data_IF_202327442246
#
_entry.id   IF_202327442246
#
_cell.length_a   1.000
_cell.length_b   1.000
_cell.length_c   1.000
_cell.angle_alpha   90.00
_cell.angle_beta   90.00
_cell.angle_gamma   90.00
#
_symmetry.space_group_name_H-M   'P 1'
#
loop_
_entity.id
_entity.type
_entity.pdbx_description
1 polymer ?
#
# COMPACT_ATOMS: atom_id res chain seq x y z
N UNK A 1 -61.75 16.75 23.25
CA UNK A 1 -61.42 16.88 25.12
C UNK A 1 -59.39 16.64 24.82
N UNK A 2 -58.66 17.26 25.84
CA UNK A 2 -57.17 17.06 25.25
C UNK A 2 -56.98 17.18 26.99
N UNK A 3 -56.33 15.88 27.03
CA UNK A 3 -55.88 15.70 28.43
C UNK A 3 -54.39 16.35 28.74
N UNK A 4 -54.36 17.65 29.26
CA UNK A 4 -53.22 18.62 29.46
C UNK A 4 -52.76 17.62 30.98
N UNK A 5 -51.68 16.94 30.64
CA UNK A 5 -50.69 16.32 32.01
C UNK A 5 -50.42 17.42 32.89
N UNK A 6 -50.44 17.26 33.84
CA UNK A 6 -49.82 17.80 34.73
C UNK A 6 -48.51 18.68 34.78
N UNK A 7 -47.82 19.14 35.13
CA UNK A 7 -46.52 19.90 35.22
C UNK A 7 -45.77 18.88 36.11
N UNK A 8 -46.59 18.33 37.46
CA UNK A 8 -45.96 17.82 38.26
C UNK A 8 -45.55 16.14 37.46
N UNK A 9 -46.64 15.49 36.78
CA UNK A 9 -46.11 14.66 35.80
C UNK A 9 -45.57 14.90 34.78
N UNK A 10 -45.19 16.05 34.17
CA UNK A 10 -44.28 15.87 33.50
C UNK A 10 -43.00 15.69 34.13
N UNK A 11 -42.61 16.50 35.25
CA UNK A 11 -41.41 16.33 35.68
C UNK A 11 -40.84 14.88 36.20
N UNK A 12 -41.87 14.22 36.73
CA UNK A 12 -41.57 13.03 37.21
C UNK A 12 -41.48 12.26 35.85
N UNK A 13 -41.96 11.95 34.67
CA UNK A 13 -41.63 11.43 33.53
C UNK A 13 -40.35 11.69 32.91
N UNK A 14 -40.28 12.92 33.33
CA UNK A 14 -38.54 13.29 32.58
C UNK A 14 -37.17 12.68 33.85
N UNK A 15 -37.75 13.12 35.39
CA UNK A 15 -37.14 12.24 36.20
C UNK A 15 -36.94 11.19 35.91
N UNK A 16 -37.81 10.18 35.49
CA UNK A 16 -37.72 8.71 35.13
C UNK A 16 -36.74 8.45 33.69
N UNK A 17 -36.79 9.28 32.98
CA UNK A 17 -36.00 9.15 31.57
C UNK A 17 -34.43 9.38 31.79
N UNK A 18 -34.46 10.46 32.71
CA UNK A 18 -32.88 10.59 32.93
C UNK A 18 -32.66 9.90 34.02
N UNK A 19 -33.30 9.06 34.67
CA UNK A 19 -33.10 8.10 35.76
C UNK A 19 -32.78 6.94 34.54
N UNK A 20 -33.19 6.09 33.72
CA UNK A 20 -32.82 5.19 32.81
C UNK A 20 -32.07 5.17 31.68
N UNK A 21 -31.44 6.24 31.48
CA UNK A 21 -30.61 6.97 30.48
C UNK A 21 -29.13 5.95 30.73
N UNK A 22 -28.71 6.33 32.14
CA UNK A 22 -27.42 5.37 32.72
C UNK A 22 -27.51 3.80 32.87
N UNK A 23 -29.13 3.18 32.69
CA UNK A 23 -29.45 2.10 32.79
C UNK A 23 -29.35 1.21 31.14
N UNK A 24 -29.99 2.33 30.04
CA UNK A 24 -29.21 2.09 28.68
C UNK A 24 -27.72 2.44 28.70
N UNK A 25 -27.46 3.25 28.77
CA UNK A 25 -26.05 2.78 28.24
C UNK A 25 -24.80 1.79 29.55
N UNK A 26 -25.36 1.30 30.52
CA UNK A 26 -24.88 0.48 30.98
C UNK A 26 -24.97 -1.29 30.55
N UNK A 27 -26.44 -1.15 30.27
CA UNK A 27 -26.76 -2.40 29.12
C UNK A 27 -25.99 -2.58 28.24
N UNK A 28 -25.67 -1.39 27.25
CA UNK A 28 -25.07 -1.26 25.87
C UNK A 28 -23.48 -1.55 26.01
N UNK A 29 -22.97 -1.02 26.84
CA UNK A 29 -21.95 -0.91 27.52
C UNK A 29 -21.70 -2.39 27.77
N UNK A 30 -22.35 -3.14 28.86
CA UNK A 30 -21.82 -4.72 29.14
C UNK A 30 -22.24 -5.70 27.80
N UNK A 31 -23.36 -5.36 26.91
CA UNK A 31 -23.46 -5.80 25.44
C UNK A 31 -22.41 -5.88 24.23
N UNK A 32 -21.60 -4.67 24.72
CA UNK A 32 -19.50 -4.73 24.19
C UNK A 32 -18.81 -5.48 24.64
N UNK A 33 -18.99 -5.43 26.13
CA UNK A 33 -17.99 -6.07 27.25
C UNK A 33 -18.15 -7.26 27.51
N UNK A 34 -19.13 -8.40 27.30
CA UNK A 34 -19.73 -9.33 27.37
C UNK A 34 -19.95 -10.35 25.77
N UNK A 35 -19.20 -9.47 24.65
CA UNK A 35 -19.02 -10.28 23.80
C UNK A 35 -17.64 -11.45 23.99
N UNK A 36 -18.38 -12.49 24.72
CA UNK A 36 -17.48 -13.62 24.37
C UNK A 36 -16.69 -13.08 23.57
N UNK A 37 -15.14 -13.01 23.93
CA UNK A 37 -14.44 -12.95 22.66
C UNK A 37 -14.19 -14.21 21.92
N UNK A 38 -14.52 -13.77 20.47
CA UNK A 38 -14.66 -14.61 19.31
C UNK A 38 -13.54 -14.54 19.64
N UNK A 39 -13.16 -15.45 20.37
CA UNK A 39 -11.59 -15.77 20.35
C UNK A 39 -11.10 -16.74 18.85
N UNK A 40 -10.01 -15.84 18.17
CA UNK A 40 -9.28 -16.38 16.96
C UNK A 40 -8.63 -17.63 17.16
N UNK A 41 -9.55 -18.57 18.10
CA UNK A 41 -8.98 -19.93 18.01
C UNK A 41 -9.64 -20.81 16.68
N UNK A 42 -9.85 -19.82 16.19
CA UNK A 42 -9.77 -20.51 14.41
C UNK A 42 -8.36 -20.86 13.84
N UNK A 43 -7.31 -20.21 14.86
CA UNK A 43 -5.86 -20.88 14.63
C UNK A 43 -5.33 -21.60 15.63
N UNK A 44 -6.23 -22.34 15.97
CA UNK A 44 -5.48 -24.03 16.29
C UNK A 44 -7.01 -24.76 15.85
N UNK A 45 -7.09 -25.44 14.45
CA UNK A 45 -7.77 -26.39 14.15
C UNK A 45 -6.98 -27.44 15.20
N UNK A 46 -7.81 -28.40 15.82
CA UNK A 46 -7.29 -29.44 16.53
C UNK A 46 -6.31 -30.36 15.46
N UNK A 47 -4.97 -30.25 15.51
CA UNK A 47 -4.30 -31.07 14.80
C UNK A 47 -4.39 -32.37 14.11
N UNK A 48 -5.36 -32.62 14.72
CA UNK A 48 -5.93 -34.24 14.47
C UNK A 48 -6.58 -34.68 13.65
N UNK A 49 -7.21 -33.36 13.03
CA UNK A 49 -8.70 -33.28 12.17
C UNK A 49 -8.11 -32.99 10.81
N UNK A 50 -6.97 -32.60 10.71
CA UNK A 50 -6.25 -32.56 9.18
C UNK A 50 -6.12 -34.01 8.27
N UNK A 51 -6.98 -33.91 7.85
CA UNK A 51 -7.07 -34.97 6.84
C UNK A 51 -5.62 -34.78 5.82
N UNK A 52 -4.82 -36.37 6.19
CA UNK A 52 -3.74 -36.50 5.19
C UNK A 52 -3.68 -36.21 3.69
N UNK A 53 -4.77 -37.06 3.14
CA UNK A 53 -5.01 -36.95 1.75
C UNK A 53 -5.52 -35.67 1.04
N UNK A 54 -6.70 -34.65 2.05
CA UNK A 54 -6.77 -33.24 1.80
C UNK A 54 -5.15 -32.60 1.66
N UNK A 55 -4.16 -32.87 3.23
CA UNK A 55 -3.03 -32.11 2.48
C UNK A 55 -2.38 -32.63 1.60
N UNK A 56 -2.56 -33.97 0.74
CA UNK A 56 -2.09 -34.33 -0.27
C UNK A 56 -2.51 -33.84 -1.52
N UNK A 57 -3.87 -33.52 -1.65
CA UNK A 57 -4.18 -33.26 -2.93
C UNK A 57 -4.38 -31.68 -2.72
N UNK A 58 -4.12 -30.84 -1.59
CA UNK A 58 -3.66 -29.87 -1.38
C UNK A 58 -2.25 -29.25 -2.21
N UNK A 59 -1.31 -30.07 -1.52
CA UNK A 59 -0.08 -29.59 -1.49
C UNK A 59 0.25 -30.48 -3.17
N UNK A 60 0.10 -30.82 -3.92
CA UNK A 60 -0.14 -31.25 -4.78
C UNK A 60 -0.49 -30.59 -6.37
N UNK A 61 -1.59 -29.19 -5.68
CA UNK A 61 -1.74 -27.96 -6.66
C UNK A 61 -0.34 -26.42 -5.88
N UNK A 62 0.03 -26.77 -4.67
CA UNK A 62 0.71 -26.12 -4.93
C UNK A 62 1.91 -25.39 -5.73
N UNK A 63 2.27 -24.57 -6.11
CA UNK A 63 3.18 -24.16 -6.89
C UNK A 63 4.93 -24.54 -6.88
N UNK A 64 5.33 -24.57 -7.68
CA UNK A 64 7.00 -24.99 -6.90
C UNK A 64 7.58 -23.71 -6.90
N UNK A 65 8.03 -23.44 -6.48
CA UNK A 65 8.85 -22.91 -6.29
C UNK A 65 10.52 -22.92 -6.87
N UNK A 66 11.52 -22.34 -7.24
CA UNK A 66 12.51 -22.45 -7.92
C UNK A 66 13.85 -21.43 -7.15
N UNK A 67 14.73 -21.98 -7.13
CA UNK A 67 15.42 -21.10 -6.22
C UNK A 67 17.07 -20.13 -7.54
N UNK A 68 17.01 -19.13 -6.86
CA UNK A 68 17.56 -18.11 -7.66
C UNK A 68 18.94 -18.53 -7.65
N UNK A 69 19.96 -18.39 -9.03
CA UNK A 69 21.25 -18.56 -8.96
C UNK A 69 21.90 -17.62 -7.94
N UNK A 70 22.62 -17.45 -7.58
CA UNK A 70 24.37 -16.72 -6.84
C UNK A 70 24.58 -15.74 -7.60
N UNK A 71 24.82 -14.84 -6.55
CA UNK A 71 25.23 -13.50 -7.03
C UNK A 71 24.57 -12.02 -7.86
N UNK A 72 22.88 -13.00 -8.07
CA UNK A 72 21.70 -11.67 -8.71
C UNK A 72 21.80 -11.17 -7.80
N UNK A 73 21.75 -10.79 -5.41
CA UNK A 73 21.74 -9.36 -5.86
C UNK A 73 22.64 -8.47 -5.40
N UNK A 74 21.98 -7.41 -6.32
CA UNK A 74 23.28 -6.12 -6.22
C UNK A 74 23.61 -5.77 -4.99
N UNK A 75 23.01 -5.74 -3.82
CA UNK A 75 23.44 -5.46 -2.57
C UNK A 75 24.86 -6.43 -2.26
N UNK A 76 24.70 -7.68 -2.60
CA UNK A 76 25.47 -8.93 -1.95
C UNK A 76 24.97 -9.44 -1.24
N UNK A 77 25.28 -10.98 -1.91
CA UNK A 77 24.09 -11.93 -0.97
C UNK A 77 24.85 -12.14 1.06
N UNK A 78 25.64 -11.84 1.52
CA UNK A 78 25.67 -11.42 2.84
C UNK A 78 25.11 -9.99 3.08
N UNK A 79 24.28 -9.35 2.34
CA UNK A 79 23.72 -8.21 2.95
C UNK A 79 22.37 -8.58 3.93
N UNK A 80 23.06 -7.38 4.67
CA UNK A 80 22.31 -7.94 5.85
C UNK A 80 21.39 -6.12 6.37
N UNK A 81 20.55 -6.05 6.49
CA UNK A 81 20.20 -4.61 7.03
C UNK A 81 20.57 -3.98 8.33
N UNK A 82 21.21 -2.91 8.17
CA UNK A 82 21.61 -2.34 9.84
C UNK A 82 20.43 -2.47 10.87
N UNK A 83 20.29 -3.20 11.58
CA UNK A 83 19.67 -3.53 12.77
C UNK A 83 20.46 -3.38 13.93
N UNK A 84 20.82 -2.26 15.09
CA UNK A 84 21.73 -2.47 15.84
C UNK A 84 20.56 -2.75 17.16
N UNK A 85 21.26 -2.46 18.45
CA UNK A 85 20.07 -2.85 19.58
C UNK A 85 19.35 -1.58 20.16
N UNK A 86 18.26 -1.64 20.87
CA UNK A 86 17.54 -0.45 21.11
C UNK A 86 17.80 0.56 21.60
N UNK A 87 19.14 0.26 22.44
CA UNK A 87 19.79 1.69 23.50
C UNK A 87 20.62 2.03 22.70
N UNK A 88 21.11 1.55 21.03
CA UNK A 88 22.01 2.13 20.10
C UNK A 88 21.35 2.84 18.73
N UNK A 89 20.05 2.68 19.39
CA UNK A 89 19.00 3.18 17.87
C UNK A 89 19.17 5.06 18.16
N UNK A 90 19.46 5.60 19.65
CA UNK A 90 19.03 7.11 19.49
C UNK A 90 19.77 7.80 18.97
N UNK A 91 19.58 8.85 18.03
CA UNK A 91 19.99 9.68 17.17
C UNK A 91 20.31 8.87 15.45
N UNK A 92 20.03 7.75 15.21
CA UNK A 92 19.90 7.15 13.81
C UNK A 92 18.51 7.19 13.08
N UNK A 93 18.69 7.30 11.93
CA UNK A 93 17.63 7.48 11.14
C UNK A 93 17.13 5.77 10.60
N UNK A 94 16.35 5.69 10.71
CA UNK A 94 15.45 4.39 10.01
C UNK A 94 15.08 4.08 8.59
N UNK A 95 16.10 3.87 7.67
CA UNK A 95 16.20 3.67 6.35
C UNK A 95 15.20 2.69 5.88
N UNK A 96 15.07 2.17 4.38
CA UNK A 96 14.82 1.08 3.67
C UNK A 96 16.17 0.06 4.25
N UNK A 97 17.06 0.57 4.27
CA UNK A 97 18.32 -0.77 4.45
C UNK A 97 18.64 -0.41 6.22
N UNK A 98 18.20 -0.38 6.73
CA UNK A 98 18.16 -0.05 8.02
C UNK A 98 18.82 1.16 8.75
N UNK A 99 18.92 1.40 9.94
CA UNK A 99 19.62 2.26 11.03
C UNK A 99 20.38 2.72 10.59
N UNK A 100 21.16 4.32 10.62
CA UNK A 100 21.92 5.13 9.82
C UNK A 100 22.27 6.25 10.51
N UNK A 101 23.72 6.09 10.47
CA UNK A 101 24.14 7.69 11.21
C UNK A 101 24.15 8.61 10.04
N UNK A 102 23.65 9.54 10.05
CA UNK A 102 23.96 10.50 9.04
C UNK A 102 25.03 11.50 9.32
N UNK A 103 24.85 11.82 10.78
CA UNK A 103 26.53 12.60 11.12
C UNK A 103 27.72 12.19 10.83
N UNK A 104 27.59 10.44 11.02
CA UNK A 104 29.22 9.69 10.77
C UNK A 104 29.62 9.71 9.11
N UNK A 105 30.14 10.08 8.55
CA UNK A 105 30.49 9.93 7.37
C UNK A 105 30.99 8.35 6.20
N UNK A 106 31.10 7.32 8.09
CA UNK A 106 31.06 5.48 7.55
C UNK A 106 29.86 5.09 7.45
N UNK A 107 28.79 6.23 8.69
CA UNK A 107 27.82 5.37 8.34
C UNK A 107 27.04 4.88 7.30
N UNK A 108 27.63 5.25 5.52
CA UNK A 108 26.66 4.40 4.74
C UNK A 108 28.09 3.25 4.17
N UNK A 109 28.92 2.72 4.94
CA UNK A 109 29.88 1.68 4.58
C UNK A 109 29.44 0.37 4.23
N UNK A 110 28.15 0.42 4.97
CA UNK A 110 27.75 -1.27 5.32
C UNK A 110 27.07 -1.32 3.44
N UNK A 111 26.79 -0.32 3.10
CA UNK A 111 25.78 -0.07 1.23
C UNK A 111 28.05 -0.95 0.73
N UNK A 112 27.42 -1.33 -0.32
CA UNK A 112 28.56 -1.11 -1.20
C UNK A 112 28.84 0.28 -1.95
N UNK A 113 30.21 0.01 -2.59
CA UNK A 113 30.68 1.45 -3.31
C UNK A 113 29.74 2.18 -3.82
N UNK A 114 29.29 1.41 -5.01
CA UNK A 114 28.06 1.86 -6.48
C UNK A 114 27.04 2.22 -5.44
N UNK A 115 26.23 1.97 -4.41
CA UNK A 115 25.02 2.20 -3.72
C UNK A 115 25.02 3.27 -2.89
N UNK A 116 26.59 3.40 -2.10
CA UNK A 116 26.49 4.86 -1.27
C UNK A 116 25.79 5.80 -1.33
N UNK A 117 25.65 6.45 -2.69
CA UNK A 117 24.75 7.90 -3.18
C UNK A 117 26.36 8.25 -3.93
N UNK A 118 26.20 9.49 -4.64
CA UNK A 118 26.75 10.91 -5.01
C UNK A 118 26.68 11.78 -4.00
N UNK A 119 27.91 12.10 -3.63
CA UNK A 119 28.12 13.38 -2.67
C UNK A 119 27.90 15.03 -2.61
N UNK A 120 27.48 14.85 -4.19
CA UNK A 120 27.25 16.42 -4.80
C UNK A 120 25.76 16.20 -5.47
N UNK A 121 25.22 17.23 -5.20
CA UNK A 121 23.83 17.55 -5.80
C UNK A 121 24.38 17.94 -7.86
N UNK A 122 23.20 17.68 -8.28
CA UNK A 122 22.94 17.31 -9.83
C UNK A 122 23.51 18.81 -9.91
N UNK A 123 24.29 19.01 -10.64
CA UNK A 123 24.32 20.14 -11.70
C UNK A 123 23.02 20.73 -12.51
N UNK A 124 23.17 21.94 -12.84
CA UNK A 124 21.77 22.20 -13.79
C UNK A 124 20.08 22.67 -13.32
N UNK A 125 19.21 22.65 -13.80
CA UNK A 125 17.89 23.27 -13.72
C UNK A 125 16.79 21.81 -13.39
N UNK A 126 17.16 19.91 -13.49
CA UNK A 126 16.45 18.97 -12.92
C UNK A 126 16.71 19.17 -11.63
N UNK A 127 15.31 17.89 -11.14
CA UNK A 127 15.13 18.09 -9.57
C UNK A 127 16.47 16.92 -9.04
N UNK A 128 16.57 17.10 -7.87
CA UNK A 128 17.30 15.98 -6.90
C UNK A 128 16.26 15.57 -5.93
N UNK A 129 16.88 14.73 -5.00
CA UNK A 129 16.30 13.96 -3.81
C UNK A 129 17.23 14.04 -2.85
N UNK A 130 16.93 15.06 -1.43
CA UNK A 130 17.74 14.78 -0.15
C UNK A 130 17.04 14.41 0.92
N UNK A 131 17.85 12.85 1.36
CA UNK A 131 17.26 13.06 3.08
C UNK A 131 17.70 13.56 3.88
N UNK A 132 17.42 14.05 5.12
CA UNK A 132 17.67 15.00 6.16
C UNK A 132 16.92 14.43 7.35
N UNK A 133 17.84 14.40 8.66
CA UNK A 133 17.45 14.20 9.98
C UNK A 133 17.26 15.58 10.61
N UNK A 134 15.88 15.67 11.06
CA UNK A 134 15.65 17.24 11.56
C UNK A 134 16.14 17.12 13.20
N UNK A 135 16.49 18.29 13.76
CA UNK A 135 17.39 18.40 15.09
C UNK A 135 15.91 18.12 16.15
N UNK A 136 16.17 17.69 17.00
CA UNK A 136 15.40 17.17 17.93
C UNK A 136 14.95 18.23 18.78
N UNK A 137 15.98 19.47 18.88
CA UNK A 137 15.70 20.79 19.51
C UNK A 137 14.71 21.51 18.93
N UNK A 138 14.75 21.20 17.32
CA UNK A 138 14.23 22.16 16.71
C UNK A 138 12.85 21.97 16.08
N UNK A 139 12.59 20.57 16.15
CA UNK A 139 11.25 19.81 16.19
C UNK A 139 10.24 20.16 17.33
N UNK A 140 11.41 20.25 18.64
CA UNK A 140 10.17 20.64 19.63
C UNK A 140 9.80 22.03 20.01
N UNK A 141 10.75 22.56 19.82
CA UNK A 141 10.48 24.03 19.39
C UNK A 141 9.35 24.26 18.80
N UNK A 142 9.75 24.29 17.57
CA UNK A 142 8.69 24.27 16.22
C UNK A 142 7.66 23.57 15.74
N UNK A 143 7.80 22.53 15.60
CA UNK A 143 7.06 21.32 15.60
C UNK A 143 7.00 21.18 13.76
N UNK A 144 6.52 19.51 13.21
CA UNK A 144 6.88 19.27 12.05
C UNK A 144 6.52 20.49 10.86
N UNK A 145 5.20 21.08 11.35
CA UNK A 145 3.91 21.77 10.34
C UNK A 145 4.91 23.07 9.85
N UNK A 146 5.52 23.59 11.36
CA UNK A 146 6.61 24.85 10.92
C UNK A 146 7.65 24.73 10.03
N UNK A 147 8.03 23.48 10.18
CA UNK A 147 9.55 23.36 9.18
C UNK A 147 9.09 22.74 8.28
N UNK A 148 7.91 22.09 7.64
CA UNK A 148 7.32 21.70 6.44
C UNK A 148 7.01 23.44 5.46
N UNK A 149 6.34 23.75 6.08
CA UNK A 149 6.15 25.89 5.33
C UNK A 149 7.25 26.27 5.11
N UNK A 150 8.30 26.02 5.79
CA UNK A 150 9.58 26.98 5.59
C UNK A 150 10.06 25.98 4.44
N UNK A 151 10.42 24.73 4.42
CA UNK A 151 10.63 24.08 3.20
C UNK A 151 10.03 24.31 1.86
N UNK A 152 8.96 24.45 2.00
CA UNK A 152 7.91 25.40 1.06
C UNK A 152 8.37 25.74 0.68
N UNK A 153 8.45 27.46 1.76
CA UNK A 153 9.13 28.56 1.01
C UNK A 153 10.52 28.69 0.04
N UNK A 154 10.92 27.28 0.32
CA UNK A 154 12.08 27.33 0.18
C UNK A 154 12.35 26.64 -1.64
N UNK A 155 10.88 26.42 -1.80
CA UNK A 155 11.06 25.54 -3.26
C UNK A 155 11.05 24.59 -2.93
N UNK A 156 10.89 23.58 -2.41
CA UNK A 156 11.16 22.15 -1.39
C UNK A 156 10.12 21.65 -1.44
N UNK A 157 9.64 20.16 -1.90
CA UNK A 157 8.64 19.04 -1.63
C UNK A 157 9.46 18.51 -0.87
N UNK A 158 8.58 18.04 0.63
CA UNK A 158 8.29 16.75 1.38
C UNK A 158 7.84 15.63 0.83
N UNK A 159 8.18 15.10 0.26
CA UNK A 159 7.70 13.75 -0.23
C UNK A 159 7.55 12.55 0.53
N UNK A 160 8.67 12.36 1.90
CA UNK A 160 8.00 11.53 2.55
C UNK A 160 8.75 11.34 3.76
N UNK A 161 7.91 11.24 4.89
CA UNK A 161 8.61 11.43 6.12
C UNK A 161 9.18 9.90 6.65
N UNK A 162 9.93 9.87 7.26
CA UNK A 162 10.95 8.57 8.02
C UNK A 162 11.21 8.38 9.73
N UNK A 163 11.18 7.46 10.24
CA UNK A 163 11.04 7.28 11.41
C UNK A 163 12.08 7.92 11.75
N UNK A 164 12.06 8.08 13.50
CA UNK A 164 13.44 8.72 13.82
C UNK A 164 13.81 10.46 13.21
N UNK A 165 12.57 11.46 12.82
CA UNK A 165 12.74 12.44 12.69
C UNK A 165 13.37 12.62 10.82
N UNK A 166 13.34 11.83 10.35
CA UNK A 166 13.84 11.70 8.86
C UNK A 166 12.73 12.51 7.79
N UNK A 167 13.09 13.10 7.23
CA UNK A 167 12.25 13.83 5.74
C UNK A 167 12.97 13.77 4.71
N UNK A 168 12.44 13.28 3.21
CA UNK A 168 12.67 13.30 1.78
C UNK A 168 12.06 14.41 1.48
N UNK A 169 12.99 14.60 0.81
CA UNK A 169 13.05 16.08 0.30
C UNK A 169 13.50 16.38 -1.45
N UNK A 170 12.33 16.64 -2.35
CA UNK A 170 12.33 16.81 -3.81
C UNK A 170 12.41 18.43 -4.19
N UNK A 171 13.30 18.78 -5.00
CA UNK A 171 13.63 20.40 -5.10
C UNK A 171 14.69 20.39 -6.44
N UNK A 172 14.74 21.55 -6.68
CA UNK A 172 15.87 22.26 -7.47
C UNK A 172 17.19 22.09 -7.07
N UNK A 173 18.47 21.66 -7.57
CA UNK A 173 19.81 21.76 -6.73
C UNK A 173 19.75 22.55 -5.56
N UNK A 174 19.40 24.05 -6.03
CA UNK A 174 19.98 25.59 -5.33
C UNK A 174 18.63 25.26 -4.45
N UNK A 175 17.38 24.83 -4.41
CA UNK A 175 16.69 24.85 -3.15
C UNK A 175 16.34 23.63 -1.96
N UNK A 176 17.48 22.63 -2.71
CA UNK A 176 17.75 21.55 -1.71
C UNK A 176 19.36 22.12 -1.04
N UNK A 177 19.77 23.01 -1.52
CA UNK A 177 21.14 23.59 -1.04
C UNK A 177 20.40 24.23 -0.03
N UNK A 178 19.94 25.44 -0.45
CA UNK A 178 19.15 26.24 0.67
C UNK A 178 18.64 25.18 1.96
N UNK A 179 17.79 24.24 1.47
CA UNK A 179 17.20 23.36 2.75
C UNK A 179 18.49 22.48 3.28
N UNK A 180 19.35 22.61 2.77
CA UNK A 180 20.18 22.10 3.56
C UNK A 180 21.21 22.23 4.46
N UNK A 181 21.11 24.00 4.19
CA UNK A 181 21.75 24.47 5.21
C UNK A 181 20.71 25.31 6.20
N UNK A 182 19.35 24.75 6.29
CA UNK A 182 18.22 25.26 7.40
C UNK A 182 18.34 25.23 8.57
N UNK A 183 18.67 26.33 10.08
CA UNK A 183 18.99 25.83 11.07
C UNK A 183 18.44 24.75 11.93
N UNK A 184 17.48 23.49 11.15
CA UNK A 184 16.84 22.92 12.10
C UNK A 184 17.23 21.81 11.26
N UNK A 185 18.15 21.63 9.95
CA UNK A 185 18.91 20.21 9.91
C UNK A 185 20.06 20.04 11.00
N UNK A 186 19.72 18.94 11.24
CA UNK A 186 20.58 18.45 12.11
C UNK A 186 22.33 17.26 11.48
N UNK A 187 21.24 16.74 10.03
CA UNK A 187 21.86 16.13 8.80
C UNK A 187 21.64 15.91 7.94
N UNK A 188 22.14 15.67 6.78
CA UNK A 188 21.61 15.34 5.52
C UNK A 188 22.64 14.99 4.72
N UNK A 189 21.96 13.82 3.98
CA UNK A 189 22.77 13.43 2.35
C UNK A 189 21.85 13.17 1.80
N UNK A 190 22.35 13.42 0.16
CA UNK A 190 21.67 13.07 -1.17
C UNK A 190 21.07 11.34 -0.96
N UNK A 191 20.32 10.95 -1.15
CA UNK A 191 19.03 9.78 -0.92
C UNK A 191 19.96 9.21 -1.84
N UNK A 192 20.63 8.21 -0.69
CA UNK A 192 21.81 6.86 -1.32
C UNK A 192 20.77 5.63 -2.22
N UNK A 193 21.75 5.52 -3.61
CA UNK A 193 21.26 4.94 -4.18
C UNK A 193 20.27 2.98 -3.94
N UNK A 194 21.16 2.77 -2.59
CA UNK A 194 21.25 1.68 -2.04
C UNK A 194 19.52 1.74 -0.93
N UNK A 195 19.06 2.90 -0.70
CA UNK A 195 17.69 2.90 -0.19
C UNK A 195 16.98 2.71 -1.17
N UNK A 196 17.08 2.84 -2.39
CA UNK A 196 16.24 3.03 -3.09
C UNK A 196 16.12 1.21 -3.46
N UNK A 197 16.49 0.12 -3.36
CA UNK A 197 16.45 -1.10 -4.13
C UNK A 197 16.34 -2.66 -2.66
N UNK A 198 15.23 -2.96 -3.10
CA UNK A 198 14.83 -3.83 -2.26
C UNK A 198 16.16 -4.80 -1.52
N UNK A 199 16.13 -5.19 -0.39
CA UNK A 199 17.37 -5.75 0.50
C UNK A 199 17.50 -7.34 -0.42
N UNK A 200 16.49 -8.39 -1.18
CA UNK A 200 16.15 -9.46 -1.06
C UNK A 200 15.87 -9.67 -2.93
N UNK A 201 15.69 -8.57 -3.78
CA UNK A 201 15.87 -8.66 -5.26
C UNK A 201 17.20 -9.54 -5.69
N UNK A 202 16.43 -10.70 -6.83
CA UNK A 202 17.47 -11.20 -7.06
C UNK A 202 17.52 -12.70 -6.00
N UNK A 203 16.87 -12.84 -4.81
CA UNK A 203 17.33 -13.78 -4.10
C UNK A 203 15.93 -14.73 -3.35
N UNK A 204 14.55 -13.63 -3.84
CA UNK A 204 13.39 -14.50 -4.23
C UNK A 204 13.19 -15.83 -5.02
N UNK A 205 12.49 -17.18 -4.25
CA UNK A 205 12.39 -18.28 -5.33
C UNK A 205 11.01 -17.84 -6.44
N UNK A 206 11.03 -18.40 -7.57
CA UNK A 206 10.04 -18.16 -8.16
C UNK A 206 9.56 -19.27 -8.96
N UNK A 207 8.04 -18.88 -9.49
CA UNK A 207 7.19 -20.10 -9.79
C UNK A 207 7.49 -20.73 -11.20
N UNK A 208 8.20 -19.40 -11.75
CA UNK A 208 8.40 -19.98 -13.11
C UNK A 208 9.99 -20.30 -13.50
N UNK A 209 9.84 -21.50 -13.54
CA UNK A 209 11.36 -21.62 -13.72
C UNK A 209 12.48 -21.50 -14.45
N UNK A 210 11.68 -20.92 -16.00
CA UNK A 210 12.95 -19.99 -16.81
C UNK A 210 13.46 -18.95 -16.20
N UNK A 211 12.28 -18.20 -16.03
CA UNK A 211 12.60 -16.62 -14.83
C UNK A 211 13.69 -16.69 -13.57
N UNK A 212 13.37 -17.90 -12.85
CA UNK A 212 14.16 -18.15 -11.84
C UNK A 212 15.69 -18.74 -12.03
N UNK A 213 15.92 -19.23 -13.25
CA UNK A 213 17.20 -19.07 -13.77
C UNK A 213 18.26 -18.26 -14.71
N UNK A 214 17.19 -17.50 -14.77
CA UNK A 214 17.77 -15.74 -15.35
C UNK A 214 18.96 -14.76 -14.69
N UNK A 215 19.45 -14.58 -15.44
CA UNK A 215 20.54 -13.35 -14.79
C UNK A 215 20.11 -12.05 -15.13
N UNK A 216 19.13 -12.00 -16.25
CA UNK A 216 18.61 -10.55 -16.18
C UNK A 216 16.89 -10.47 -15.38
N UNK A 217 17.05 -9.28 -14.70
CA UNK A 217 16.05 -9.56 -13.23
C UNK A 217 14.37 -9.03 -14.29
N UNK A 218 13.71 -9.28 -13.80
CA UNK A 218 12.21 -8.35 -14.20
C UNK A 218 12.07 -7.17 -12.77
N UNK A 219 11.81 -5.93 -13.40
CA UNK A 219 11.83 -5.27 -12.08
C UNK A 219 10.78 -4.04 -12.55
N UNK A 220 10.13 -3.85 -10.89
CA UNK A 220 9.48 -2.46 -11.20
C UNK A 220 10.07 -1.54 -10.30
N UNK A 221 10.36 -0.28 -10.88
CA UNK A 221 10.69 1.18 -10.26
C UNK A 221 9.61 2.12 -10.22
N UNK A 222 9.81 2.72 -9.24
CA UNK A 222 8.73 3.38 -8.55
C UNK A 222 9.53 5.22 -8.79
N UNK A 223 8.68 5.65 -9.27
CA UNK A 223 9.38 7.19 -9.41
C UNK A 223 8.74 8.02 -8.22
N UNK A 224 9.82 9.37 -7.66
CA UNK A 224 9.31 10.17 -6.65
C UNK A 224 8.22 10.93 -6.88
N UNK A 225 7.12 11.64 -6.58
CA UNK A 225 6.44 11.96 -6.93
C UNK A 225 7.08 13.74 -7.22
N UNK A 226 6.35 14.21 -8.19
CA UNK A 226 7.14 15.92 -8.73
C UNK A 226 8.13 15.38 -9.72
N UNK A 227 8.58 13.91 -10.42
CA UNK A 227 9.25 13.53 -11.39
C UNK A 227 8.23 13.73 -12.51
N UNK A 228 8.59 13.76 -14.00
CA UNK A 228 8.16 13.21 -15.13
C UNK A 228 8.37 11.64 -15.87
N UNK A 229 7.45 10.89 -15.94
CA UNK A 229 7.81 9.50 -16.44
C UNK A 229 8.58 9.58 -17.09
N UNK A 230 8.43 10.04 -18.15
CA UNK A 230 9.05 10.53 -19.57
C UNK A 230 10.76 10.50 -19.57
N UNK A 231 10.54 11.60 -18.45
CA UNK A 231 12.16 11.94 -18.32
C UNK A 231 12.73 11.09 -17.55
N UNK A 232 12.31 10.76 -16.73
CA UNK A 232 13.03 9.58 -15.87
C UNK A 232 13.22 8.36 -16.93
N UNK A 233 12.00 7.69 -17.36
CA UNK A 233 12.19 6.90 -18.38
C UNK A 233 13.26 7.24 -19.50
N UNK A 234 13.51 8.11 -20.00
CA UNK A 234 14.59 8.55 -20.91
C UNK A 234 15.94 8.41 -20.26
N UNK A 235 16.36 8.93 -18.92
CA UNK A 235 17.46 8.82 -18.04
C UNK A 235 17.50 7.14 -17.93
N UNK A 236 16.85 6.21 -17.26
CA UNK A 236 16.87 4.83 -17.64
C UNK A 236 17.31 4.24 -18.74
N UNK A 237 16.44 4.41 -19.88
CA UNK A 237 16.93 4.20 -21.09
C UNK A 237 18.53 4.75 -21.54
N UNK A 238 19.06 5.66 -20.98
CA UNK A 238 20.30 5.61 -21.30
C UNK A 238 21.45 4.92 -20.71
N UNK A 239 20.72 4.27 -19.49
CA UNK A 239 21.42 3.06 -18.75
C UNK A 239 21.66 1.45 -19.08
N UNK A 240 20.01 1.38 -19.27
CA UNK A 240 20.12 -0.12 -19.71
C UNK A 240 19.35 -0.10 -21.34
N UNK A 241 19.09 0.92 -21.95
CA UNK A 241 18.85 0.99 -23.65
C UNK A 241 17.05 0.90 -23.83
N UNK A 242 16.70 1.09 -24.51
CA UNK A 242 15.45 1.30 -25.03
C UNK A 242 14.30 0.54 -24.95
N UNK A 243 14.96 -0.93 -25.39
CA UNK A 243 13.58 -2.01 -25.67
C UNK A 243 13.74 -2.63 -23.72
N UNK A 244 14.61 -2.19 -22.99
CA UNK A 244 14.71 -2.74 -21.31
C UNK A 244 14.00 -2.30 -20.50
N UNK A 245 13.13 -0.65 -21.10
CA UNK A 245 12.71 -0.32 -20.19
C UNK A 245 11.12 0.65 -20.47
N UNK A 246 9.73 0.20 -19.90
CA UNK A 246 8.76 0.46 -20.30
C UNK A 246 7.51 0.83 -19.12
N UNK A 247 6.77 1.22 -19.98
CA UNK A 247 5.59 1.80 -18.24
C UNK A 247 5.09 0.84 -17.79
N UNK A 248 4.45 1.09 -15.97
CA UNK A 248 3.89 -0.03 -15.79
C UNK A 248 3.01 -0.10 -15.31
N UNK A 249 1.77 -0.70 -15.31
CA UNK A 249 0.41 -0.12 -15.17
C UNK A 249 -0.18 1.10 -15.41
N UNK A 250 -1.52 1.80 -14.67
CA UNK A 250 -1.97 2.79 -15.59
C UNK A 250 -1.63 3.82 -14.92
N UNK A 251 -0.84 3.74 -13.80
CA UNK A 251 -0.04 4.88 -13.22
C UNK A 251 1.24 5.67 -13.68
N UNK A 252 1.09 7.37 -13.55
CA UNK A 252 2.78 7.48 -14.15
C UNK A 252 3.40 7.31 -13.18
N UNK A 253 3.47 6.62 -12.25
CA UNK A 253 4.39 6.53 -11.23
C UNK A 253 5.52 5.58 -11.23
N UNK A 254 5.30 4.26 -11.96
CA UNK A 254 6.23 3.20 -12.20
C UNK A 254 6.61 2.72 -13.79
N UNK A 255 7.79 2.08 -13.79
CA UNK A 255 8.24 1.97 -14.98
C UNK A 255 8.83 -0.09 -14.87
N UNK A 256 8.29 -0.92 -15.64
CA UNK A 256 8.71 -1.95 -15.79
C UNK A 256 10.12 -2.13 -16.41
N UNK A 257 11.00 -2.67 -15.92
CA UNK A 257 12.79 -2.99 -16.13
C UNK A 257 13.06 -4.03 -16.13
N UNK A 258 14.50 -4.28 -17.32
CA UNK A 258 15.02 -5.47 -17.82
C UNK A 258 16.47 -5.20 -17.57
N UNK A 259 17.53 -5.58 -16.58
CA UNK A 259 18.57 -5.61 -16.54
C UNK A 259 19.48 -6.39 -15.40
N UNK A 260 20.40 -6.29 -16.08
CA UNK A 260 21.51 -7.39 -15.25
C UNK A 260 22.00 -6.87 -13.88
N UNK A 261 22.67 -7.63 -12.80
CA UNK A 261 22.74 -6.91 -11.52
C UNK A 261 23.52 -5.33 -11.64
N UNK A 262 24.63 -5.78 -12.44
CA UNK A 262 25.41 -4.83 -12.15
C UNK A 262 25.21 -3.36 -12.97
N UNK A 263 23.71 -3.50 -13.01
CA UNK A 263 23.54 -2.03 -14.05
C UNK A 263 22.48 -1.32 -12.77
N UNK A 264 22.10 -2.05 -11.73
CA UNK A 264 20.93 -1.71 -10.78
C UNK A 264 21.74 -0.26 -10.11
N UNK A 265 23.16 -0.36 -9.66
CA UNK A 265 23.43 0.42 -9.09
C UNK A 265 22.94 2.25 -9.57
N UNK A 266 23.92 1.73 -11.14
CA UNK A 266 23.41 3.21 -12.22
C UNK A 266 21.85 4.21 -12.48
N UNK A 267 21.35 2.55 -12.56
CA UNK A 267 19.75 3.04 -12.40
C UNK A 267 19.33 3.82 -10.71
N UNK A 268 19.55 3.19 -9.87
CA UNK A 268 19.48 3.62 -8.76
C UNK A 268 20.03 5.15 -8.48
N UNK A 269 21.02 5.21 -9.26
CA UNK A 269 21.09 6.70 -8.93
C UNK A 269 20.77 7.67 -9.98
N UNK A 270 19.27 7.67 -10.12
CA UNK A 270 19.08 8.41 -11.56
C UNK A 270 18.22 8.80 -9.84
N UNK A 271 17.80 10.25 -10.04
CA UNK A 271 17.37 10.58 -8.81
C UNK A 271 15.76 10.89 -8.75
N UNK A 272 15.03 10.56 -9.98
CA UNK A 272 13.31 10.15 -10.00
C UNK A 272 13.06 8.86 -9.54
N UNK A 273 13.96 8.05 -9.59
CA UNK A 273 13.71 6.45 -8.76
C UNK A 273 13.83 6.84 -7.46
N UNK A 274 12.59 6.03 -6.80
CA UNK A 274 12.57 5.84 -5.28
C UNK A 274 12.43 4.61 -5.06
N UNK A 275 11.87 3.66 -5.66
CA UNK A 275 12.11 2.47 -5.24
C UNK A 275 12.16 1.38 -6.43
N UNK A 276 13.08 0.46 -6.36
CA UNK A 276 13.37 -0.66 -7.06
C UNK A 276 13.08 -2.10 -6.12
N UNK A 277 12.17 -3.14 -6.96
CA UNK A 277 11.92 -4.44 -6.45
C UNK A 277 11.85 -5.09 -7.95
N UNK A 278 12.00 -6.54 -7.53
CA UNK A 278 11.18 -7.87 -8.27
C UNK A 278 9.59 -7.74 -8.82
N UNK A 279 9.52 -7.83 -10.18
CA UNK A 279 8.39 -8.03 -10.52
C UNK A 279 7.61 -9.24 -10.40
N UNK A 280 7.11 -9.49 -8.49
CA UNK A 280 7.02 -11.04 -8.04
C UNK A 280 6.15 -11.65 -9.26
N UNK A 281 6.18 -13.40 -9.21
CA UNK A 281 4.92 -13.64 -9.72
C UNK A 281 3.24 -14.04 -8.47
N UNK A 282 2.11 -13.60 -9.12
CA UNK A 282 0.97 -13.96 -8.47
C UNK A 282 0.14 -15.03 -9.18
N UNK A 283 0.03 -16.25 -7.97
CA UNK A 283 -0.86 -16.81 -8.28
C UNK A 283 -2.16 -16.44 -8.04
N UNK A 284 -3.55 -17.01 -8.27
CA UNK A 284 -4.86 -16.89 -8.56
C UNK A 284 -4.81 -17.70 -7.08
N UNK A 285 -5.25 -16.84 -5.71
CA UNK A 285 -5.65 -17.28 -4.62
C UNK A 285 -7.24 -18.20 -4.56
N UNK A 286 -7.32 -19.45 -5.17
CA UNK A 286 -8.09 -20.25 -5.48
C UNK A 286 -8.74 -20.91 -4.33
N UNK A 287 -9.69 -20.63 -3.64
CA UNK A 287 -9.95 -22.05 -2.91
C UNK A 287 -11.33 -22.47 -3.60
N UNK A 288 -10.97 -24.01 -3.78
CA UNK A 288 -12.12 -24.57 -3.73
C UNK A 288 -13.25 -24.80 -2.77
N UNK A 289 -13.83 -23.94 -2.16
CA UNK A 289 -15.41 -23.27 -1.58
C UNK A 289 -16.40 -24.66 -2.13
N UNK A 290 -16.50 -25.41 -1.16
CA UNK A 290 -17.74 -26.16 -1.09
C UNK A 290 -18.72 -25.05 -1.51
N UNK A 291 -19.64 -25.51 -2.34
CA UNK A 291 -21.23 -24.28 -2.40
C UNK A 291 -21.43 -23.82 -1.61
N UNK A 292 -21.28 -23.29 -0.57
CA UNK A 292 -21.74 -22.95 0.44
C UNK A 292 -23.09 -21.37 -0.23
N UNK A 293 -24.48 -22.04 0.16
CA UNK A 293 -25.17 -20.79 0.23
C UNK A 293 -25.39 -20.08 1.89
N UNK A 294 -25.02 -19.14 1.43
CA UNK A 294 -25.20 -18.04 2.64
C UNK A 294 -26.73 -17.75 2.19
N UNK A 295 -28.03 -18.55 3.40
CA UNK A 295 -28.67 -17.73 3.38
C UNK A 295 -28.36 -17.10 4.94
N UNK A 296 -28.64 -15.85 5.11
CA UNK A 296 -28.36 -15.26 6.04
C UNK A 296 -28.56 -15.70 7.51
N UNK A 297 -28.36 -15.93 8.49
CA UNK A 297 -27.80 -16.49 9.59
C UNK A 297 -29.62 -16.58 9.94
N UNK A 298 -30.66 -18.08 9.57
CA UNK A 298 -31.95 -18.26 9.82
C UNK A 298 -31.99 -18.24 11.00
N UNK A 299 -31.30 -18.99 12.28
CA UNK A 299 -31.74 -18.92 13.66
C UNK A 299 -31.88 -17.69 14.43
N UNK A 300 -31.06 -16.60 13.84
CA UNK A 300 -30.82 -15.03 15.00
C UNK A 300 -32.46 -14.37 14.06
N UNK A 301 -32.58 -14.70 12.88
CA UNK A 301 -33.11 -13.35 11.66
C UNK A 301 -34.57 -14.35 11.25
N UNK A 302 -34.63 -15.41 11.87
CA UNK A 302 -35.85 -16.21 11.57
C UNK A 302 -36.36 -16.47 10.12
N UNK A 303 -35.17 -16.71 9.87
CA UNK A 303 -35.33 -17.00 7.70
C UNK A 303 -35.79 -15.46 7.13
N UNK A 304 -35.22 -13.93 8.18
CA UNK A 304 -35.92 -13.02 7.24
C UNK A 304 -34.84 -12.63 6.48
N UNK A 305 -33.89 -12.24 5.49
CA UNK A 305 -33.15 -11.66 4.62
C UNK A 305 -33.14 -10.23 4.74
N UNK A 306 -32.27 -9.93 5.84
CA UNK A 306 -32.90 -8.50 6.35
C UNK A 306 -32.83 -7.46 5.58
N UNK A 307 -31.11 -7.45 4.56
CA UNK A 307 -30.96 -6.23 3.56
C UNK A 307 -31.63 -6.63 2.59
N UNK A 308 -32.14 -7.58 1.81
CA UNK A 308 -32.92 -7.61 0.70
C UNK A 308 -34.40 -7.44 0.95
N UNK A 309 -35.30 -7.62 2.27
CA UNK A 309 -36.52 -7.18 2.16
C UNK A 309 -36.34 -5.77 2.43
N UNK A 310 -35.23 -5.05 3.06
CA UNK A 310 -34.99 -3.87 3.17
C UNK A 310 -34.81 -2.78 1.60
N UNK A 311 -34.75 -3.71 0.35
CA UNK A 311 -34.42 -3.39 -0.66
C UNK A 311 -32.78 -2.89 -0.71
N UNK A 312 -31.97 -2.95 0.08
CA UNK A 312 -30.70 -2.85 -0.09
C UNK A 312 -30.15 -3.82 -0.93
N UNK A 313 -29.67 -3.16 -1.99
CA UNK A 313 -29.38 -4.36 -3.25
C UNK A 313 -27.97 -3.64 -4.06
N UNK A 314 -27.87 -2.57 -3.52
CA UNK A 314 -26.47 -1.30 -3.65
C UNK A 314 -26.64 -1.13 -5.33
N UNK A 315 -27.77 -1.03 -6.13
CA UNK A 315 -28.23 -0.01 -7.28
C UNK A 315 -28.40 1.12 -7.19
N UNK A 316 -28.35 1.49 -6.11
CA UNK A 316 -28.99 3.17 -6.12
C UNK A 316 -30.08 3.45 -5.87
N UNK A 317 -31.25 2.72 -5.59
CA UNK A 317 -32.34 3.13 -5.60
C UNK A 317 -33.05 2.65 -4.33
N UNK A 318 -32.46 3.85 -3.22
CA UNK A 318 -33.01 3.65 -2.17
C UNK A 318 -34.59 4.93 -1.75
N UNK A 319 -35.59 4.21 -1.16
CA UNK A 319 -36.74 4.89 -0.59
C UNK A 319 -36.88 6.56 -0.62
N UNK A 320 -37.10 6.74 -2.18
CA UNK A 320 -37.91 8.24 -2.66
C UNK A 320 -36.07 9.47 -2.93
N UNK A 321 -34.81 8.75 -2.88
CA UNK A 321 -33.84 9.64 -3.15
C UNK A 321 -32.55 9.09 -4.10
N UNK A 322 -32.57 9.39 -5.41
CA UNK A 322 -31.25 8.79 -6.14
C UNK A 322 -30.07 8.83 -5.85
N UNK A 323 -29.69 7.19 -5.07
CA UNK A 323 -28.08 7.37 -4.17
C UNK A 323 -27.50 7.03 -6.00
N UNK A 324 -26.46 7.68 -6.18
CA UNK A 324 -25.76 6.68 -6.91
C UNK A 324 -25.52 5.13 -7.09
N UNK A 325 -24.93 4.53 -7.76
CA UNK A 325 -25.18 2.81 -7.98
C UNK A 325 -23.64 2.95 -7.06
N UNK A 326 -23.65 1.68 -6.48
CA UNK A 326 -22.07 1.21 -5.99
C UNK A 326 -21.77 0.61 -7.52
N UNK A 327 -20.44 0.81 -7.90
CA UNK A 327 -19.62 -0.59 -8.50
C UNK A 327 -18.75 -1.18 -7.79
N UNK A 328 -18.62 -2.57 -8.02
CA UNK A 328 -17.51 -3.38 -7.35
C UNK A 328 -16.89 -3.19 -8.86
N UNK A 329 -15.33 -3.09 -8.88
CA UNK A 329 -14.37 -3.47 -9.68
C UNK A 329 -13.82 -5.15 -9.50
N UNK A 330 -13.27 -5.88 -10.22
CA UNK A 330 -12.49 -7.18 -9.42
C UNK A 330 -11.61 -7.54 -10.16
N UNK A 331 -10.94 -7.36 -10.20
CA UNK A 331 -9.12 -7.50 -10.44
C UNK A 331 -9.19 -9.19 -10.67
N UNK A 332 -9.68 -10.38 -11.48
CA UNK A 332 -9.25 -11.64 -11.86
C UNK A 332 -9.19 -11.97 -13.09
N UNK A 333 -8.79 -13.40 -13.22
CA UNK A 333 -8.74 -13.68 -14.36
C UNK A 333 -9.51 -13.61 -15.13
N UNK A 334 -11.14 -12.94 -15.18
CA UNK A 334 -12.64 -12.25 -15.86
C UNK A 334 -13.46 -12.88 -15.07
N UNK A 335 -14.97 -12.33 -15.93
CA UNK A 335 -16.00 -13.12 -15.46
C UNK A 335 -16.74 -13.64 -16.75
N UNK A 336 -17.02 -15.12 -16.19
CA UNK A 336 -18.21 -16.24 -17.99
C UNK A 336 -19.40 -14.63 -17.41
N UNK A 337 -19.54 -13.70 -18.28
CA UNK A 337 -20.65 -13.10 -18.39
C UNK A 337 -21.99 -13.68 -18.69
N UNK A 338 -21.90 -14.45 -19.47
CA UNK A 338 -23.17 -15.65 -20.07
C UNK A 338 -23.60 -16.15 -19.34
N UNK A 339 -23.23 -16.92 -17.64
CA UNK A 339 -23.53 -17.47 -16.91
C UNK A 339 -24.75 -16.95 -16.41
N UNK A 340 -25.67 -17.84 -15.70
CA UNK A 340 -27.30 -17.65 -15.61
C UNK A 340 -26.92 -16.66 -14.22
N UNK A 341 -26.10 -16.71 -13.59
CA UNK A 341 -26.00 -15.41 -12.39
C UNK A 341 -25.58 -14.74 -12.38
N UNK A 342 -24.76 -14.68 -13.78
CA UNK A 342 -24.02 -13.01 -14.25
C UNK A 342 -24.27 -12.61 -15.47
N UNK A 343 -25.30 -13.32 -16.02
CA UNK A 343 -26.04 -12.73 -17.61
C UNK A 343 -27.08 -12.05 -17.38
N UNK A 344 -27.49 -10.77 -17.72
CA UNK A 344 -28.32 -9.79 -17.66
C UNK A 344 -29.43 -10.30 -18.94
N UNK A 345 -29.02 -10.45 -19.73
CA UNK A 345 -29.86 -11.31 -21.19
C UNK A 345 -28.73 -11.96 -21.64
N UNK A 346 -29.43 -13.06 -22.89
CA UNK A 346 -28.36 -13.62 -23.99
C UNK A 346 -28.09 -12.78 -25.32
N UNK A 347 -28.12 -11.53 -24.92
CA UNK A 347 -27.99 -10.68 -26.49
C UNK A 347 -27.01 -9.43 -25.92
N UNK A 348 -25.97 -9.48 -26.88
CA UNK A 348 -25.01 -8.81 -26.88
C UNK A 348 -25.33 -7.51 -26.93
N UNK A 349 -25.28 -6.28 -26.35
CA UNK A 349 -25.31 -4.98 -26.01
C UNK A 349 -24.04 -3.70 -27.08
N UNK A 350 -24.21 -2.78 -27.87
CA UNK A 350 -23.96 -1.98 -28.17
C UNK A 350 -23.17 -0.86 -27.45
N UNK A 351 -22.07 -0.25 -28.03
CA UNK A 351 -21.53 1.30 -27.14
C UNK A 351 -22.52 2.40 -26.70
N UNK A 352 -23.01 2.03 -28.15
CA UNK A 352 -24.20 3.16 -27.84
C UNK A 352 -25.41 2.90 -26.70
N UNK A 353 -25.50 1.44 -26.38
CA UNK A 353 -26.59 1.12 -25.74
C UNK A 353 -25.62 1.25 -24.12
N UNK A 354 -25.10 1.07 -24.33
CA UNK A 354 -24.36 0.43 -22.75
C UNK A 354 -23.50 2.31 -22.35
N UNK A 355 -23.58 3.33 -22.89
CA UNK A 355 -23.54 4.43 -22.65
C UNK A 355 -24.52 5.31 -22.17
N UNK A 356 -25.75 4.87 -22.90
CA UNK A 356 -27.38 5.60 -22.87
C UNK A 356 -27.52 4.57 -21.61
N UNK A 357 -27.25 3.37 -21.08
CA UNK A 357 -27.57 2.64 -19.64
C UNK A 357 -26.68 3.06 -18.79
N UNK A 358 -25.76 3.75 -19.09
CA UNK A 358 -25.13 4.40 -18.03
C UNK A 358 -25.65 5.74 -17.20
N UNK A 359 -26.42 6.21 -18.34
CA UNK A 359 -26.86 7.73 -17.80
C UNK A 359 -27.98 7.99 -17.25
N UNK A 360 -29.04 6.83 -17.13
CA UNK A 360 -30.34 6.31 -17.15
C UNK A 360 -30.43 6.08 -15.86
N UNK A 361 -29.93 5.71 -14.41
CA UNK A 361 -30.01 5.55 -13.31
C UNK A 361 -30.28 3.85 -12.99
N UNK A 362 -30.78 2.90 -13.86
CA UNK A 362 -31.10 1.56 -13.95
C UNK A 362 -30.16 0.68 -13.67
N UNK A 363 -30.28 -0.42 -12.53
CA UNK A 363 -29.49 -1.03 -12.27
C UNK A 363 -28.78 -1.78 -13.09
N UNK A 364 -27.04 -1.71 -13.69
CA UNK A 364 -26.64 -2.62 -14.56
C UNK A 364 -25.20 -3.01 -13.76
N UNK A 365 -24.97 -4.57 -13.88
CA UNK A 365 -23.36 -4.78 -13.98
C UNK A 365 -23.17 -4.83 -15.53
N UNK A 366 -22.26 -4.01 -15.74
CA UNK A 366 -21.31 -3.52 -16.66
C UNK A 366 -19.76 -4.26 -16.92
N UNK A 367 -19.24 -5.42 -17.78
CA UNK A 367 -18.17 -5.64 -18.22
C UNK A 367 -17.40 -4.87 -19.16
N UNK A 368 -16.48 -4.56 -18.93
CA UNK A 368 -15.84 -3.66 -20.14
C UNK A 368 -14.77 -4.64 -20.54
#
# INVERSE_FOLDING_TARGET
MSHKLSTRARNKILLLAVALLPLVVTASLQSWALKPESHPDLQIVDRRDVDPDALSYFSRHVARLHDRPLGLNPLGESFKRAMPSLERREGLLYTPAGFVDLKNPAGLDFLPAGFRGRKDLRTGTGRDVLLVQVGKAALQARGIESIEQELRTLGVAVVSSIPERGLVLVGAPQALKAARGAGFVEASTIYPAGFKVDSHLGTTPLINKLRAASRELELVAEIWPGFSRDEVMAEVRSVLGADLVAPYGTTDGTLRLRALPEKIAAVAEIPGIRHIQEDLEFLLASAEVHTTAQVGEVEHTGGATPYWDMGVDGGGLGLGSAVPPQIVAVTDNGLSTDTVSFAHSNTPLTQAQIAALITSAAHRKIAS
#
